data_IF_694180383774
#
_entry.id   IF_694180383774
#
_cell.length_a   1.000
_cell.length_b   1.000
_cell.length_c   1.000
_cell.angle_alpha   90.00
_cell.angle_beta   90.00
_cell.angle_gamma   90.00
#
_symmetry.space_group_name_H-M   'P 1'
#
loop_
_entity.id
_entity.type
_entity.pdbx_description
1 polymer ?
#
# COMPACT_ATOMS: atom_id res chain seq x y z
N UNK A 1 -14.57 12.47 5.95
CA UNK A 1 -14.25 12.45 4.49
C UNK A 1 -16.15 11.67 4.09
N UNK A 2 -16.29 11.93 3.10
CA UNK A 2 -17.94 11.32 2.47
C UNK A 2 -17.74 9.96 1.87
N UNK A 3 -17.87 8.81 1.53
CA UNK A 3 -18.23 7.74 1.40
C UNK A 3 -18.59 7.43 0.06
N UNK A 4 -19.04 8.70 -0.36
CA UNK A 4 -19.85 8.30 -1.92
C UNK A 4 -19.10 9.54 -2.67
N UNK A 5 -19.24 9.59 -3.36
CA UNK A 5 -19.02 10.93 -5.23
C UNK A 5 -19.58 12.17 -4.48
N UNK A 6 -18.74 13.16 -4.29
CA UNK A 6 -19.17 14.89 -4.52
C UNK A 6 -20.01 15.19 -5.23
N UNK A 7 -20.38 14.93 -6.40
CA UNK A 7 -21.25 15.21 -7.05
C UNK A 7 -21.52 13.41 -8.40
N UNK A 8 -23.04 13.26 -7.90
CA UNK A 8 -23.68 12.32 -8.65
C UNK A 8 -24.08 12.53 -9.71
N UNK A 9 -24.30 11.85 -10.58
CA UNK A 9 -24.31 11.62 -12.54
C UNK A 9 -24.07 10.54 -12.74
N UNK A 10 -24.57 9.82 -13.75
CA UNK A 10 -24.69 8.86 -14.40
C UNK A 10 -23.06 8.49 -14.66
N UNK A 11 -22.05 9.49 -15.31
CA UNK A 11 -20.61 9.04 -15.33
C UNK A 11 -20.07 8.62 -13.74
N UNK A 12 -20.80 9.08 -12.93
CA UNK A 12 -19.76 8.90 -11.76
C UNK A 12 -20.39 7.23 -11.26
N UNK A 13 -21.61 7.07 -11.26
CA UNK A 13 -22.05 6.04 -10.90
C UNK A 13 -21.58 4.42 -11.66
N UNK A 14 -21.42 5.16 -13.28
CA UNK A 14 -20.76 4.02 -14.01
C UNK A 14 -19.34 3.96 -14.01
N UNK A 15 -18.33 4.57 -13.14
CA UNK A 15 -17.15 5.03 -12.82
C UNK A 15 -16.89 4.54 -11.53
N UNK A 16 -18.27 4.57 -10.53
CA UNK A 16 -17.66 4.34 -9.46
C UNK A 16 -17.22 2.75 -8.72
N UNK A 17 -17.26 2.07 -9.58
CA UNK A 17 -16.38 0.53 -9.73
C UNK A 17 -14.50 0.45 -9.92
N UNK A 18 -14.09 1.71 -10.19
CA UNK A 18 -12.95 1.91 -10.59
C UNK A 18 -11.80 2.11 -9.29
N UNK A 19 -12.76 2.93 -8.29
CA UNK A 19 -12.53 3.53 -7.02
C UNK A 19 -12.24 2.61 -6.12
N UNK A 20 -13.00 2.03 -5.83
CA UNK A 20 -13.20 0.54 -5.10
C UNK A 20 -11.79 -0.25 -5.59
N UNK A 21 -11.09 -1.15 -4.30
CA UNK A 21 -10.20 -2.07 -4.71
C UNK A 21 -11.13 -3.75 -3.90
N UNK A 22 -12.48 -3.89 -3.79
CA UNK A 22 -13.16 -4.80 -3.56
C UNK A 22 -12.28 -6.01 -4.53
N UNK A 23 -12.11 -5.44 -5.84
CA UNK A 23 -12.08 -6.83 -6.70
C UNK A 23 -10.44 -6.94 -6.46
N UNK A 24 -9.70 -6.25 -5.88
CA UNK A 24 -8.69 -6.22 -5.96
C UNK A 24 -7.95 -7.05 -4.75
N UNK A 25 -7.60 -8.45 -4.98
CA UNK A 25 -7.92 -9.52 -3.67
C UNK A 25 -6.82 -8.92 -2.19
N UNK A 26 -5.60 -8.53 -2.78
CA UNK A 26 -4.57 -7.41 -1.73
C UNK A 26 -4.85 -6.46 -1.19
N UNK A 27 -5.62 -5.74 -1.84
CA UNK A 27 -6.10 -4.64 -0.66
C UNK A 27 -7.81 -4.59 0.05
N UNK A 28 -8.33 -5.49 -1.06
CA UNK A 28 -9.75 -5.60 -0.60
C UNK A 28 -10.03 -5.64 1.14
N UNK A 29 -9.21 -6.77 1.84
CA UNK A 29 -9.72 -7.10 2.81
C UNK A 29 -9.33 -5.71 3.71
N UNK A 30 -8.40 -5.18 3.08
CA UNK A 30 -7.46 -3.89 4.00
C UNK A 30 -9.16 -2.66 3.82
N UNK A 31 -9.78 -2.48 2.64
CA UNK A 31 -10.41 -1.74 2.39
C UNK A 31 -12.08 -2.12 3.21
N UNK A 32 -12.03 -3.00 3.20
CA UNK A 32 -13.46 -3.81 4.14
C UNK A 32 -12.90 -3.34 5.60
N UNK A 33 -11.96 -3.83 6.03
CA UNK A 33 -11.76 -3.70 7.68
C UNK A 33 -12.09 -2.08 7.65
N UNK A 34 -11.44 -0.70 6.83
CA UNK A 34 -12.10 0.52 7.33
C UNK A 34 -13.23 0.95 6.81
N UNK A 35 -14.12 0.26 6.47
CA UNK A 35 -15.84 0.58 5.91
C UNK A 35 -16.04 0.48 6.71
N UNK A 36 -16.16 -1.37 7.63
CA UNK A 36 -16.71 -1.57 8.90
C UNK A 36 -16.49 -0.43 10.12
N UNK A 37 -14.83 0.14 9.84
CA UNK A 37 -14.72 0.76 11.41
C UNK A 37 -15.05 2.33 11.04
N UNK A 38 -15.52 2.58 9.65
CA UNK A 38 -15.84 4.42 9.34
C UNK A 38 -17.81 3.55 9.96
N UNK A 39 -18.27 2.81 9.40
CA UNK A 39 -19.99 2.38 9.45
C UNK A 39 -19.81 2.50 11.26
N UNK A 40 -19.49 1.66 12.09
CA UNK A 40 -19.49 1.72 13.82
C UNK A 40 -19.31 3.23 13.88
N UNK A 41 -17.89 3.97 13.73
CA UNK A 41 -18.17 5.68 14.17
C UNK A 41 -18.80 6.54 13.50
N UNK A 42 -18.85 6.64 12.33
CA UNK A 42 -19.65 7.76 11.21
C UNK A 42 -18.08 8.43 10.86
N UNK A 43 -18.22 9.31 10.21
CA UNK A 43 -17.06 10.24 9.29
C UNK A 43 -16.55 10.69 10.13
N UNK A 44 -16.63 11.56 11.15
CA UNK A 44 -16.49 12.38 11.78
C UNK A 44 -15.28 11.86 13.29
N UNK A 45 -15.63 10.87 13.79
CA UNK A 45 -15.08 10.25 14.49
C UNK A 45 -14.25 9.08 14.19
N UNK A 46 -14.66 8.69 13.22
CA UNK A 46 -13.91 7.75 12.47
C UNK A 46 -12.64 8.15 11.55
N UNK A 47 -12.27 9.22 11.67
CA UNK A 47 -11.07 9.96 11.03
C UNK A 47 -9.65 9.36 12.28
N UNK A 48 -10.15 9.79 13.35
CA UNK A 48 -9.42 9.55 14.58
C UNK A 48 -9.13 7.79 14.85
N UNK A 49 -10.66 7.48 15.61
CA UNK A 49 -10.35 6.15 15.03
C UNK A 49 -10.22 4.98 14.40
N UNK A 50 -10.53 4.91 13.68
CA UNK A 50 -10.04 4.24 12.23
C UNK A 50 -8.16 4.68 11.68
N UNK A 51 -8.07 5.38 11.90
CA UNK A 51 -6.56 6.01 11.64
C UNK A 51 -5.90 4.83 10.74
N UNK A 52 -5.69 3.99 12.20
CA UNK A 52 -4.49 2.87 11.06
C UNK A 52 -4.97 2.36 10.43
N UNK A 53 -5.98 2.10 10.18
CA UNK A 53 -6.66 0.86 9.26
C UNK A 53 -6.84 1.60 8.03
N UNK A 54 -7.14 3.16 7.95
CA UNK A 54 -6.87 4.20 6.52
C UNK A 54 -6.00 4.43 6.02
N UNK A 55 -4.66 4.14 7.06
CA UNK A 55 -3.60 4.47 7.11
C UNK A 55 -3.21 3.40 6.14
N UNK A 56 -3.13 2.09 6.25
CA UNK A 56 -3.12 0.87 6.03
C UNK A 56 -3.51 0.58 4.67
N UNK A 57 -5.10 1.01 4.54
CA UNK A 57 -5.60 0.67 3.39
C UNK A 57 -4.41 1.89 2.13
N UNK A 58 -4.86 2.67 2.66
CA UNK A 58 -3.90 4.01 1.68
C UNK A 58 -2.29 3.46 1.09
N UNK A 59 -1.86 2.86 2.29
CA UNK A 59 -0.13 1.92 2.09
C UNK A 59 -0.48 0.97 0.99
N UNK A 60 -1.17 0.07 0.99
CA UNK A 60 -1.42 -1.01 0.12
C UNK A 60 -1.90 -0.39 -1.41
N UNK A 61 -3.14 0.42 -0.82
CA UNK A 61 -3.04 1.23 -2.28
C UNK A 61 -2.01 1.94 -3.17
N UNK A 62 -0.91 2.61 -2.54
CA UNK A 62 -0.11 3.95 -2.85
C UNK A 62 1.49 3.42 -3.07
N UNK A 63 1.39 2.28 -1.81
CA UNK A 63 2.93 1.45 -1.70
C UNK A 63 3.69 2.35 -1.28
N UNK A 64 3.63 3.98 -0.84
CA UNK A 64 4.50 4.79 -0.81
C UNK A 64 5.53 4.69 0.74
N UNK A 65 4.61 3.85 1.76
CA UNK A 65 6.69 3.25 2.92
C UNK A 65 7.40 2.08 2.34
N UNK A 66 6.58 1.12 1.60
CA UNK A 66 7.42 -0.16 1.12
C UNK A 66 8.33 0.42 -0.02
N UNK A 67 8.34 1.48 -1.00
CA UNK A 67 8.77 2.17 -2.11
C UNK A 67 9.63 3.27 -1.22
N UNK A 68 9.73 3.44 0.11
CA UNK A 68 10.90 4.57 0.39
C UNK A 68 11.36 3.66 1.74
N UNK A 69 11.24 2.31 2.21
CA UNK A 69 11.89 1.53 2.50
C UNK A 69 12.87 0.55 1.36
N UNK A 70 12.31 0.62 -0.02
CA UNK A 70 13.42 -0.18 -0.82
C UNK A 70 14.48 0.87 -0.84
N UNK A 71 13.72 2.14 -1.42
CA UNK A 71 15.06 2.92 -1.76
C UNK A 71 15.87 3.54 -0.77
N UNK A 72 15.78 2.90 0.89
CA UNK A 72 16.85 3.44 1.34
C UNK A 72 17.97 1.75 1.78
N UNK A 73 17.41 1.24 1.44
CA UNK A 73 18.17 -0.05 1.92
C UNK A 73 18.86 -0.24 0.05
N UNK A 74 18.24 -0.36 -0.72
CA UNK A 74 19.14 0.40 -2.09
C UNK A 74 19.99 1.33 -2.05
N UNK A 75 20.17 2.40 -1.18
CA UNK A 75 20.96 3.31 -0.96
C UNK A 75 22.21 2.89 -0.08
N UNK A 76 21.92 2.67 0.86
CA UNK A 76 22.84 1.68 1.80
C UNK A 76 23.61 0.93 1.02
N UNK A 77 22.55 -0.39 0.60
CA UNK A 77 23.76 -0.93 -0.07
C UNK A 77 24.97 -0.65 -1.28
N UNK A 78 24.40 0.65 -1.75
CA UNK A 78 25.40 1.30 -3.09
C UNK A 78 26.38 1.55 -1.84
N UNK A 79 26.27 2.41 -1.05
CA UNK A 79 26.99 2.87 -0.20
C UNK A 79 28.00 1.90 0.21
N UNK A 80 28.00 0.83 0.95
CA UNK A 80 28.39 -0.42 1.42
C UNK A 80 29.33 -0.62 0.53
N UNK A 81 29.04 -1.25 -1.30
CA UNK A 81 29.74 -1.57 -2.40
C UNK A 81 30.82 -0.27 -2.74
N UNK A 82 30.52 0.82 -2.73
CA UNK A 82 31.74 2.14 -3.14
C UNK A 82 32.22 2.17 -2.27
N UNK A 83 32.28 1.55 -0.94
CA UNK A 83 32.95 2.25 0.57
C UNK A 83 33.95 0.71 -0.01
N UNK A 84 33.81 -0.34 -0.02
CA UNK A 84 34.38 -1.33 -0.61
C UNK A 84 34.06 -2.52 0.35
N UNK A 85 32.94 -2.14 1.94
CA UNK A 85 32.55 -3.18 2.26
C UNK A 85 32.05 -4.29 2.22
N UNK A 86 31.28 -4.79 1.27
CA UNK A 86 30.98 -5.37 0.59
C UNK A 86 31.59 -6.13 -0.92
N UNK A 87 32.29 -7.48 -0.77
CA UNK A 87 32.42 -7.54 -2.16
C UNK A 87 31.40 -7.56 -3.09
N UNK A 88 32.07 -7.44 -4.72
CA UNK A 88 30.95 -7.08 -5.76
C UNK A 88 29.99 -8.44 -6.10
N UNK A 89 30.67 -10.00 -5.75
CA UNK A 89 30.11 -11.25 -5.76
C UNK A 89 28.80 -10.98 -4.83
N UNK A 90 28.70 -10.12 -3.38
CA UNK A 90 27.93 -10.53 -2.45
C UNK A 90 26.99 -8.95 -2.50
N UNK A 91 27.41 -8.31 -3.76
CA UNK A 91 26.12 -7.11 -4.14
C UNK A 91 24.88 -7.24 -3.88
N UNK A 92 24.68 -8.62 -4.55
CA UNK A 92 22.97 -8.61 -4.69
C UNK A 92 22.59 -10.27 -4.10
N UNK A 93 21.97 -10.38 -3.27
CA UNK A 93 21.40 -11.99 -3.08
C UNK A 93 21.72 -12.95 -4.54
N UNK A 94 22.21 -13.75 -3.99
CA UNK A 94 22.48 -15.10 -5.54
C UNK A 94 20.84 -15.66 -5.38
N UNK A 95 21.02 -15.44 -7.03
CA UNK A 95 19.42 -16.15 -7.68
C UNK A 95 18.95 -17.55 -6.57
N UNK A 96 17.87 -17.77 -6.63
CA UNK A 96 17.37 -19.41 -6.47
C UNK A 96 17.78 -20.07 -7.04
N UNK A 97 17.46 -21.42 -6.84
CA UNK A 97 18.59 -22.74 -7.26
C UNK A 97 17.41 -22.56 -8.55
N UNK A 98 18.01 -23.01 -9.53
CA UNK A 98 16.90 -23.69 -10.42
C UNK A 98 15.87 -24.39 -10.55
N UNK A 99 16.25 -25.52 -9.71
CA UNK A 99 15.15 -26.49 -8.93
C UNK A 99 14.29 -26.13 -7.76
N UNK A 100 14.23 -24.58 -7.94
CA UNK A 100 13.27 -24.07 -6.24
C UNK A 100 11.75 -24.24 -6.53
N UNK A 101 11.35 -24.79 -7.08
CA UNK A 101 9.91 -24.61 -7.61
C UNK A 101 9.31 -25.49 -7.42
#
# INVERSE_FOLDING_TARGET
MSLGPFFRSPFTDLTASMVNFQQYDKCGPLEMAAIDCLEAYGTVRGNEKCADLLADFKECAIMNKQVARFRAMRLERHRQGLLGDKKSEEYYAKPPRVDAY
#
